data_IF_712335851769
#
_entry.id   IF_712335851769
#
_cell.length_a   1.000
_cell.length_b   1.000
_cell.length_c   1.000
_cell.angle_alpha   90.00
_cell.angle_beta   90.00
_cell.angle_gamma   90.00
#
_symmetry.space_group_name_H-M   'P 1'
#
loop_
_entity.id
_entity.type
_entity.pdbx_description
1 polymer ?
#
# COMPACT_ATOMS: atom_id res chain seq x y z
N UNK A 1 -32.56 8.12 28.06
CA UNK A 1 -32.22 9.27 29.19
C UNK A 1 -30.57 8.78 29.26
N UNK A 2 -29.46 9.28 28.60
CA UNK A 2 -28.10 8.48 28.49
C UNK A 2 -27.96 8.40 29.84
N UNK A 3 -27.13 7.50 30.18
CA UNK A 3 -26.55 7.21 31.43
C UNK A 3 -25.31 8.02 31.78
N UNK A 4 -25.29 8.36 33.00
CA UNK A 4 -23.94 9.11 33.04
C UNK A 4 -22.97 8.95 32.44
N UNK A 5 -22.51 7.76 31.59
CA UNK A 5 -21.04 7.11 31.55
C UNK A 5 -21.32 6.74 29.80
N UNK A 6 -22.42 7.30 29.33
CA UNK A 6 -22.54 6.70 27.58
C UNK A 6 -21.49 7.29 26.96
N UNK A 7 -20.73 8.53 27.57
CA UNK A 7 -20.03 9.89 26.67
C UNK A 7 -18.67 9.05 27.04
N UNK A 8 -18.00 8.09 27.53
CA UNK A 8 -17.23 6.99 28.12
C UNK A 8 -16.85 5.94 26.86
N UNK A 9 -18.44 5.50 26.93
CA UNK A 9 -17.83 4.38 26.13
C UNK A 9 -18.08 5.18 24.25
N UNK A 10 -18.93 5.77 24.29
CA UNK A 10 -18.29 7.01 22.43
C UNK A 10 -17.40 6.96 22.48
N UNK A 11 -16.34 7.63 23.31
CA UNK A 11 -14.90 7.77 23.33
C UNK A 11 -14.33 7.13 23.10
N UNK A 12 -14.10 5.58 24.26
CA UNK A 12 -13.35 4.36 23.75
C UNK A 12 -14.14 3.75 22.44
N UNK A 13 -15.17 3.78 21.90
CA UNK A 13 -15.27 3.03 20.29
C UNK A 13 -14.44 4.05 19.09
N UNK A 14 -14.69 5.17 19.57
CA UNK A 14 -13.83 5.94 18.83
C UNK A 14 -12.45 5.80 18.36
N UNK A 15 -12.04 5.79 20.04
CA UNK A 15 -10.08 4.99 20.08
C UNK A 15 -9.95 4.29 19.58
N UNK A 16 -11.07 3.07 19.62
CA UNK A 16 -10.70 1.58 19.32
C UNK A 16 -11.03 1.87 17.37
N UNK A 17 -11.31 2.28 16.94
CA UNK A 17 -12.00 3.02 15.44
C UNK A 17 -10.56 3.08 14.87
N UNK A 18 -9.73 4.61 15.52
CA UNK A 18 -8.68 5.07 15.21
C UNK A 18 -7.55 4.16 14.95
N UNK A 19 -7.49 3.31 16.66
CA UNK A 19 -6.23 1.68 16.39
C UNK A 19 -6.52 1.26 14.91
N UNK A 20 -7.92 0.48 15.16
CA UNK A 20 -8.04 -0.04 13.86
C UNK A 20 -7.50 0.27 12.60
N UNK A 21 -7.96 1.74 12.23
CA UNK A 21 -7.20 2.25 11.04
C UNK A 21 -6.02 1.99 11.01
N UNK A 22 -5.07 2.75 11.99
CA UNK A 22 -3.65 2.76 12.15
C UNK A 22 -3.01 1.34 12.02
N UNK A 23 -3.21 0.27 12.17
CA UNK A 23 -3.18 -0.79 12.23
C UNK A 23 -3.32 -1.37 10.82
N UNK A 24 -4.42 -1.04 10.22
CA UNK A 24 -4.69 -1.39 8.77
C UNK A 24 -3.97 -0.71 7.95
N UNK A 25 -3.41 0.59 8.08
CA UNK A 25 -2.41 0.91 7.62
C UNK A 25 -0.59 0.52 7.79
N UNK A 26 -0.63 0.10 8.91
CA UNK A 26 0.68 -0.53 8.97
C UNK A 26 0.22 -2.17 8.77
N UNK A 27 -0.36 -2.95 8.61
CA UNK A 27 -0.72 -4.25 7.68
C UNK A 27 -0.40 -3.91 6.16
N UNK A 28 -0.96 -3.03 5.78
CA UNK A 28 -1.26 -2.47 4.57
C UNK A 28 -0.01 -2.30 4.08
N UNK A 29 1.39 -1.47 5.07
CA UNK A 29 2.71 -1.49 4.72
C UNK A 29 3.64 -2.17 4.97
N UNK A 30 3.50 -3.61 5.53
CA UNK A 30 3.73 -4.46 5.73
C UNK A 30 3.66 -5.57 4.64
N UNK A 31 2.22 -5.17 3.66
CA UNK A 31 2.31 -6.04 2.65
C UNK A 31 2.87 -5.22 1.33
N UNK A 32 2.74 -4.37 0.94
CA UNK A 32 3.43 -3.09 0.26
C UNK A 32 4.93 -3.90 0.05
N UNK A 33 5.56 -3.55 1.44
CA UNK A 33 7.54 -3.98 1.81
C UNK A 33 7.72 -5.20 0.88
N UNK A 34 6.40 -6.37 1.50
CA UNK A 34 6.60 -8.23 0.87
C UNK A 34 6.90 -7.98 -0.09
N UNK A 35 5.24 -7.44 -1.15
CA UNK A 35 5.78 -7.38 -2.35
C UNK A 35 6.54 -6.44 -3.01
N UNK A 36 7.17 -5.10 -2.77
CA UNK A 36 8.07 -4.92 -3.46
C UNK A 36 9.85 -5.59 -3.05
N UNK A 37 9.64 -6.46 -2.00
CA UNK A 37 10.94 -7.45 -2.05
C UNK A 37 10.98 -8.27 -3.08
N UNK A 38 9.93 -8.75 -3.05
CA UNK A 38 9.48 -9.99 -4.01
C UNK A 38 9.72 -9.60 -5.67
N UNK A 39 8.73 -8.19 -5.71
CA UNK A 39 9.17 -7.67 -7.19
C UNK A 39 10.61 -7.14 -7.67
N UNK A 40 11.13 -6.89 -6.80
CA UNK A 40 12.37 -6.16 -6.82
C UNK A 40 13.55 -7.42 -7.30
N UNK A 41 13.08 -8.54 -6.22
CA UNK A 41 14.09 -9.40 -6.73
C UNK A 41 13.93 -10.29 -7.99
N UNK A 42 12.57 -10.51 -8.51
CA UNK A 42 12.52 -10.87 -9.46
C UNK A 42 13.10 -10.85 -10.45
N UNK A 43 12.50 -9.26 -10.78
CA UNK A 43 13.22 -8.35 -11.95
C UNK A 43 14.63 -8.15 -12.02
N UNK A 44 15.10 -7.92 -10.82
CA UNK A 44 16.51 -8.13 -10.89
C UNK A 44 17.42 -9.83 -11.53
N UNK A 45 16.69 -10.41 -11.25
CA UNK A 45 16.69 -12.04 -11.58
C UNK A 45 16.75 -11.82 -13.32
N UNK A 46 15.23 -11.57 -13.85
CA UNK A 46 14.94 -11.39 -15.02
C UNK A 46 15.78 -10.01 -16.21
N UNK A 47 15.97 -9.36 -15.12
CA UNK A 47 17.48 -8.07 -16.26
C UNK A 47 18.01 -8.74 -16.32
N UNK A 48 18.85 -9.49 -15.16
CA UNK A 48 20.00 -10.02 -15.30
C UNK A 48 19.81 -11.33 -16.68
N UNK A 49 19.27 -11.75 -17.05
CA UNK A 49 19.11 -13.15 -17.68
C UNK A 49 18.73 -12.87 -19.36
N UNK A 50 17.99 -11.35 -19.32
CA UNK A 50 17.52 -10.81 -20.46
C UNK A 50 18.45 -10.37 -20.81
N UNK A 51 19.78 -9.64 -20.23
CA UNK A 51 21.11 -8.90 -20.89
C UNK A 51 21.95 -10.07 -20.97
N UNK A 52 22.17 -11.02 -20.29
CA UNK A 52 23.21 -12.27 -21.03
C UNK A 52 22.34 -13.08 -22.01
N UNK A 53 21.01 -12.99 -22.36
CA UNK A 53 20.17 -13.98 -23.40
C UNK A 53 20.67 -12.98 -24.14
N UNK A 54 20.39 -11.51 -24.70
CA UNK A 54 20.80 -10.31 -25.38
C UNK A 54 22.06 -10.24 -25.96
N UNK A 55 22.88 -10.36 -25.13
CA UNK A 55 24.22 -9.46 -25.04
C UNK A 55 25.06 -10.70 -25.03
N UNK A 56 25.05 -11.62 -24.49
CA UNK A 56 26.38 -12.91 -24.80
C UNK A 56 25.89 -13.70 -25.55
N UNK A 57 24.60 -13.79 -26.33
CA UNK A 57 24.59 -14.62 -27.53
C UNK A 57 24.44 -16.55 -27.05
N UNK A 58 24.67 -16.33 -25.71
CA UNK A 58 24.47 -17.80 -25.14
C UNK A 58 22.96 -18.58 -25.20
N UNK A 59 22.07 -17.80 -25.26
CA UNK A 59 20.80 -18.20 -25.50
C UNK A 59 19.59 -17.49 -26.90
N UNK A 60 18.60 -18.19 -26.89
CA UNK A 60 17.84 -17.60 -28.26
C UNK A 60 17.49 -15.95 -28.10
N UNK A 61 17.55 -15.17 -28.52
CA UNK A 61 16.86 -13.87 -28.42
C UNK A 61 15.80 -13.88 -27.73
N UNK A 62 14.80 -14.66 -28.02
CA UNK A 62 13.61 -14.89 -27.64
C UNK A 62 13.08 -15.32 -26.55
N UNK A 63 14.11 -15.63 -25.77
CA UNK A 63 13.99 -15.58 -24.37
C UNK A 63 14.63 -14.32 -23.51
N UNK A 64 15.51 -13.56 -24.34
CA UNK A 64 15.78 -12.48 -23.91
C UNK A 64 14.95 -11.43 -24.15
N UNK A 65 14.02 -11.11 -24.66
CA UNK A 65 12.63 -10.61 -24.99
C UNK A 65 11.72 -10.76 -23.92
N UNK A 66 11.63 -12.04 -24.29
CA UNK A 66 10.74 -12.36 -22.64
C UNK A 66 10.71 -11.88 -21.69
N UNK A 67 11.68 -11.99 -20.79
CA UNK A 67 12.56 -11.52 -19.47
C UNK A 67 12.39 -10.19 -19.41
N UNK A 68 13.25 -9.50 -20.53
CA UNK A 68 12.86 -8.17 -20.36
C UNK A 68 11.62 -7.33 -20.34
N UNK A 69 10.34 -8.26 -21.00
CA UNK A 69 9.17 -7.69 -21.03
C UNK A 69 8.77 -8.08 -19.46
N UNK A 70 9.02 -9.63 -18.82
CA UNK A 70 8.59 -9.63 -17.79
C UNK A 70 9.12 -8.33 -16.74
N UNK A 71 10.41 -8.30 -16.98
CA UNK A 71 11.22 -7.15 -16.09
C UNK A 71 10.69 -5.64 -15.94
N UNK A 72 10.04 -4.80 -16.83
CA UNK A 72 9.16 -3.72 -16.88
C UNK A 72 8.20 -4.02 -16.57
N UNK A 73 7.00 -5.39 -16.37
CA UNK A 73 6.04 -5.22 -15.39
C UNK A 73 6.35 -5.25 -14.28
N UNK A 74 7.36 -5.98 -13.72
CA UNK A 74 7.87 -6.13 -12.28
C UNK A 74 8.25 -4.85 -11.89
N UNK A 75 9.00 -4.12 -12.85
CA UNK A 75 9.64 -2.75 -12.28
C UNK A 75 8.02 -1.71 -12.00
N UNK A 76 7.88 -2.03 -13.01
CA UNK A 76 6.50 -0.73 -12.69
C UNK A 76 5.27 -1.32 -11.62
N UNK A 77 5.24 -2.59 -11.34
CA UNK A 77 4.75 -3.08 -10.01
C UNK A 77 5.27 -2.46 -8.90
N UNK A 78 6.41 -3.09 -8.47
CA UNK A 78 7.43 -2.00 -7.30
C UNK A 78 7.05 -0.77 -7.15
N UNK A 79 6.99 0.08 -8.46
CA UNK A 79 7.05 1.39 -8.21
C UNK A 79 5.43 1.63 -7.76
N UNK A 80 4.06 1.05 -8.10
CA UNK A 80 3.43 0.75 -7.45
C UNK A 80 3.38 0.93 -6.01
N UNK A 81 3.80 -0.19 -5.22
CA UNK A 81 4.49 -0.49 -4.04
C UNK A 81 5.03 0.40 -3.62
N UNK A 82 6.29 1.04 -4.01
CA UNK A 82 6.54 2.42 -3.60
C UNK A 82 5.40 3.57 -3.01
N UNK A 83 4.56 3.85 -4.20
CA UNK A 83 3.44 4.91 -4.09
C UNK A 83 2.59 4.51 -2.85
N UNK A 84 2.34 3.19 -2.67
CA UNK A 84 1.80 2.75 -1.37
C UNK A 84 2.29 2.71 -0.33
N UNK A 85 3.51 3.22 -0.29
CA UNK A 85 4.84 2.97 1.18
C UNK A 85 4.46 4.93 1.06
N UNK A 86 4.48 5.42 0.26
CA UNK A 86 4.18 6.75 0.58
C UNK A 86 3.38 7.53 1.84
N UNK A 87 5.00 8.54 2.13
CA UNK A 87 4.62 8.83 3.84
C UNK A 87 3.39 9.41 3.92
N UNK A 88 2.38 9.16 4.28
CA UNK A 88 0.56 9.86 4.64
C UNK A 88 1.54 10.71 6.12
N UNK A 89 0.92 11.83 6.25
CA UNK A 89 0.58 12.25 7.90
C UNK A 89 -0.51 11.53 8.32
N UNK A 90 0.06 10.58 9.29
CA UNK A 90 -0.71 9.80 9.79
C UNK A 90 -0.72 9.91 11.73
N UNK A 91 -1.85 10.21 11.60
CA UNK A 91 -2.35 10.69 12.91
C UNK A 91 -2.30 9.63 13.90
N UNK A 92 -1.46 9.36 14.67
CA UNK A 92 -1.10 8.37 15.61
C UNK A 92 -2.40 8.10 16.97
N UNK A 93 -3.03 7.06 16.89
CA UNK A 93 -3.80 7.04 18.05
C UNK A 93 -3.24 7.40 19.22
N UNK A 94 -3.35 8.54 19.73
CA UNK A 94 -3.28 9.30 21.58
C UNK A 94 -4.17 10.60 21.64
N UNK A 95 -3.41 10.68 23.07
CA UNK A 95 -3.81 12.03 23.95
C UNK A 95 -2.92 12.76 23.49
N UNK A 96 -2.79 13.61 21.92
CA UNK A 96 -1.38 15.01 22.20
C UNK A 96 -1.53 15.79 23.19
N UNK A 97 -0.30 16.49 23.33
CA UNK A 97 -0.57 18.08 24.41
C UNK A 97 -1.77 18.34 24.36
N UNK A 98 -2.10 19.00 23.06
CA UNK A 98 -3.66 19.90 23.17
C UNK A 98 -4.52 19.20 23.87
N UNK A 99 -4.76 17.92 23.52
CA UNK A 99 -5.96 17.30 24.21
C UNK A 99 -5.53 17.60 25.72
N UNK A 100 -4.46 17.15 26.26
CA UNK A 100 -4.16 17.80 28.04
C UNK A 100 -4.53 18.37 28.66
N UNK A 101 -3.88 19.67 27.71
CA UNK A 101 -4.33 21.22 27.72
C UNK A 101 -5.83 21.50 27.67
N UNK A 102 -6.29 21.13 26.77
CA UNK A 102 -7.85 21.27 26.91
C UNK A 102 -8.17 20.70 27.88
N UNK A 103 -8.03 19.79 28.68
CA UNK A 103 -8.62 18.63 29.48
C UNK A 103 -8.44 19.82 30.91
N UNK A 104 -7.09 20.45 30.80
CA UNK A 104 -6.37 21.33 32.01
C UNK A 104 -7.14 22.48 32.04
N UNK A 105 -7.67 22.99 30.98
CA UNK A 105 -7.79 24.53 30.92
C UNK A 105 -9.48 24.39 31.28
N UNK A 106 -9.96 23.14 30.82
CA UNK A 106 -11.43 23.20 31.11
C UNK A 106 -12.38 23.14 32.50
N UNK A 107 -12.60 24.65 32.57
CA UNK A 107 -13.64 24.77 33.75
C UNK A 107 -15.19 24.48 33.29
N UNK A 108 -15.25 23.98 32.18
CA UNK A 108 -16.83 23.82 31.30
C UNK A 108 -17.00 22.45 31.49
N UNK A 109 -18.97 22.27 31.59
CA UNK A 109 -19.66 21.32 31.94
C UNK A 109 -18.93 20.08 30.63
N UNK A 110 -18.85 18.78 31.67
CA UNK A 110 -18.22 17.49 30.84
C UNK A 110 -18.93 17.60 29.53
N UNK A 111 -20.02 17.47 28.94
CA UNK A 111 -21.14 17.79 27.77
C UNK A 111 -19.96 18.38 27.03
N UNK A 112 -20.04 19.42 27.09
CA UNK A 112 -18.91 20.67 25.98
C UNK A 112 -17.52 19.98 25.58
N UNK A 113 -17.20 19.22 26.71
CA UNK A 113 -15.75 19.19 26.04
C UNK A 113 -15.84 17.79 25.63
N UNK A 114 -16.51 16.79 25.58
CA UNK A 114 -16.94 15.27 25.18
C UNK A 114 -17.20 16.02 23.74
N UNK A 115 -17.56 16.59 23.51
CA UNK A 115 -17.82 17.05 21.80
C UNK A 115 -17.14 18.08 20.98
N UNK A 116 -16.16 18.59 21.71
CA UNK A 116 -14.78 19.05 21.29
C UNK A 116 -13.45 17.90 20.88
N UNK A 117 -13.90 17.24 21.62
CA UNK A 117 -12.66 15.90 21.62
C UNK A 117 -13.34 14.89 20.18
N UNK A 118 -14.83 14.95 20.11
CA UNK A 118 -15.35 13.80 19.06
C UNK A 118 -15.37 14.63 17.68
N UNK A 119 -14.71 16.25 17.86
CA UNK A 119 -14.82 16.89 16.55
C UNK A 119 -13.29 16.79 15.80
N UNK A 120 -12.66 17.42 16.97
CA UNK A 120 -10.84 17.03 16.38
C UNK A 120 -10.87 15.25 16.16
N UNK A 121 -11.61 14.71 16.57
CA UNK A 121 -11.13 13.45 16.15
C UNK A 121 -11.89 12.99 15.22
N UNK A 122 -12.93 13.22 14.69
CA UNK A 122 -13.74 13.19 13.49
C UNK A 122 -12.67 13.75 12.20
N UNK A 123 -11.86 15.09 12.30
CA UNK A 123 -10.84 15.14 11.52
C UNK A 123 -9.67 14.46 11.41
N UNK A 124 -8.92 13.83 12.15
CA UNK A 124 -8.04 12.87 11.73
C UNK A 124 -8.34 11.95 11.89
N UNK A 125 -9.52 11.35 11.71
CA UNK A 125 -10.09 9.74 11.24
C UNK A 125 -10.29 10.18 9.95
N UNK A 126 -11.04 11.28 9.01
CA UNK A 126 -11.16 11.89 7.79
C UNK A 126 -9.79 11.43 7.17
N UNK A 127 -8.31 12.34 7.79
CA UNK A 127 -7.33 12.30 7.59
C UNK A 127 -6.64 10.84 7.16
N UNK A 128 -6.50 9.58 8.71
CA UNK A 128 -6.26 8.68 8.14
C UNK A 128 -7.01 7.80 7.14
N UNK A 129 -8.24 8.15 7.25
CA UNK A 129 -9.05 6.97 5.75
C UNK A 129 -8.51 7.48 4.59
N UNK A 130 -7.99 8.43 4.28
CA UNK A 130 -7.91 9.04 2.92
C UNK A 130 -6.55 8.62 2.59
N UNK A 131 -5.76 8.29 3.31
CA UNK A 131 -4.44 7.62 3.14
C UNK A 131 -4.67 6.37 2.87
N UNK A 132 -4.97 5.36 4.16
CA UNK A 132 -5.69 4.04 3.97
C UNK A 132 -6.45 3.66 2.41
N UNK A 133 -7.12 4.83 2.19
CA UNK A 133 -7.81 4.37 0.80
C UNK A 133 -7.01 4.94 -0.40
N UNK A 134 -6.34 5.57 -0.43
CA UNK A 134 -5.03 5.76 -1.30
C UNK A 134 -4.01 4.38 -1.25
N UNK A 135 -3.60 3.84 -0.41
CA UNK A 135 -2.88 3.14 -0.03
C UNK A 135 -3.22 1.67 -0.62
N UNK A 136 -4.63 1.30 -0.20
CA UNK A 136 -6.01 0.30 -0.42
C UNK A 136 -5.66 0.05 -2.18
N UNK A 137 -5.81 1.39 -2.47
CA UNK A 137 -5.78 1.34 -4.18
C UNK A 137 -4.74 1.28 -4.92
N UNK A 138 -3.41 1.81 -4.31
CA UNK A 138 -2.11 1.47 -4.68
C UNK A 138 -1.73 0.35 -4.60
N UNK A 139 -1.97 -0.26 -3.56
CA UNK A 139 -1.65 -2.23 -3.19
C UNK A 139 -2.47 -2.54 -4.57
N UNK A 140 -3.77 -2.47 -4.63
CA UNK A 140 -4.68 -3.24 -5.81
C UNK A 140 -4.00 -3.66 -6.96
N UNK A 141 -3.44 -1.94 -7.28
CA UNK A 141 -2.74 -2.03 -8.69
C UNK A 141 -1.53 -3.08 -8.69
N UNK A 142 -0.72 -2.71 -7.28
CA UNK A 142 0.64 -3.72 -7.32
C UNK A 142 -0.14 -5.30 -7.49
N UNK A 143 -0.80 -5.91 -6.84
CA UNK A 143 -1.55 -7.18 -6.46
C UNK A 143 -1.96 -7.78 -8.01
N UNK A 144 -2.49 -6.45 -8.54
CA UNK A 144 -2.85 -7.25 -10.15
C UNK A 144 -1.40 -6.81 -11.05
N UNK A 145 -0.70 -5.82 -11.15
CA UNK A 145 0.64 -6.41 -11.78
C UNK A 145 1.48 -7.30 -11.52
N UNK A 146 1.32 -7.88 -10.23
CA UNK A 146 2.01 -9.42 -10.11
C UNK A 146 1.25 -10.85 -10.91
N UNK A 147 -0.22 -10.30 -10.71
CA UNK A 147 -0.79 -11.54 -11.65
C UNK A 147 -0.64 -11.21 -13.34
N UNK A 148 -0.55 -9.73 -13.22
CA UNK A 148 -0.51 -9.79 -15.00
C UNK A 148 1.37 -9.84 -15.64
N UNK A 149 2.00 -9.85 -14.37
CA UNK A 149 3.75 -10.51 -15.09
C UNK A 149 3.67 -11.39 -15.60
N UNK A 150 3.25 -12.67 -14.89
CA UNK A 150 3.36 -14.52 -15.67
C UNK A 150 2.57 -14.28 -16.96
N UNK A 151 1.31 -13.60 -17.28
CA UNK A 151 0.48 -13.56 -18.50
C UNK A 151 1.09 -13.24 -19.60
N UNK A 152 1.71 -11.96 -19.01
CA UNK A 152 2.34 -10.78 -19.89
C UNK A 152 3.78 -11.49 -20.86
N UNK A 153 4.26 -12.20 -19.55
CA UNK A 153 5.57 -12.96 -20.39
C UNK A 153 5.41 -14.42 -20.98
N UNK A 154 4.11 -15.01 -20.57
CA UNK A 154 3.82 -16.48 -21.76
C UNK A 154 3.51 -15.90 -22.65
N UNK A 155 2.60 -14.56 -22.81
CA UNK A 155 1.95 -14.14 -23.90
C UNK A 155 2.78 -13.91 -24.75
N UNK A 156 4.11 -12.91 -24.18
CA UNK A 156 5.39 -12.84 -25.19
C UNK A 156 6.14 -14.07 -25.93
N UNK A 157 5.98 -14.69 -24.57
CA UNK A 157 7.07 -15.87 -25.04
C UNK A 157 6.65 -16.90 -26.27
N UNK A 158 5.09 -17.03 -25.92
CA UNK A 158 4.39 -18.06 -27.07
C UNK A 158 4.31 -17.23 -28.58
N UNK A 159 4.15 -15.39 -28.86
CA UNK A 159 4.43 -15.21 -29.55
C UNK A 159 5.86 -15.13 -30.45
N UNK A 160 6.50 -14.97 -29.62
CA UNK A 160 8.16 -14.79 -29.91
C UNK A 160 8.20 -16.33 -30.75
N UNK A 161 8.21 -17.54 -29.81
CA UNK A 161 8.10 -18.71 -30.30
C UNK A 161 7.14 -19.24 -31.70
N UNK A 162 5.86 -18.67 -31.93
CA UNK A 162 5.49 -18.57 -33.16
C UNK A 162 6.05 -18.36 -34.27
N UNK A 163 6.64 -16.67 -33.97
CA UNK A 163 7.36 -16.33 -35.11
C UNK A 163 8.69 -17.15 -35.65
N UNK A 164 9.12 -17.40 -34.58
CA UNK A 164 10.56 -17.96 -34.53
C UNK A 164 10.07 -19.45 -35.69
N UNK A 165 9.20 -20.00 -35.33
CA UNK A 165 8.81 -21.09 -35.94
C UNK A 165 8.66 -20.91 -36.94
N UNK A 166 7.98 -20.10 -37.61
CA UNK A 166 7.35 -19.29 -39.51
C UNK A 166 8.31 -18.80 -40.12
N UNK A 167 9.47 -19.04 -39.22
CA UNK A 167 10.75 -17.98 -40.64
C UNK A 167 12.15 -18.93 -40.89
N UNK A 168 11.61 -19.99 -40.40
CA UNK A 168 12.15 -21.32 -40.51
C UNK A 168 11.85 -22.06 -41.92
#
# INVERSE_FOLDING_TARGET
MFENDDWKLAIEDTRFRQNAIVALISSSNNQALGLLRLFSVIALATATGAVTSLAAGEFSPTVGWELASLTLVLVWSSWQCFQALEVGDIDLPGRNAEFWLLAADNENDRPTFSRQYLEIFKERYQTNRRVSERQARALRKAKLGGIIAPLIGIGVGALLAFFQAYSL
#
